data_IF_518746139009
#
_entry.id   IF_518746139009
#
_cell.length_a   1.000
_cell.length_b   1.000
_cell.length_c   1.000
_cell.angle_alpha   90.00
_cell.angle_beta   90.00
_cell.angle_gamma   90.00
#
_symmetry.space_group_name_H-M   'P 1'
#
loop_
_entity.id
_entity.type
_entity.pdbx_description
1 polymer ?
#
# COMPACT_ATOMS: atom_id res chain seq x y z
N UNK A 1 19.18 43.14 3.37
CA UNK A 1 18.35 43.60 2.29
C UNK A 1 18.17 42.95 1.49
N UNK A 2 17.95 41.71 1.20
CA UNK A 2 17.49 41.02 -0.24
C UNK A 2 16.07 41.61 -0.97
N UNK A 3 16.72 41.73 -2.58
CA UNK A 3 15.45 42.54 -3.19
C UNK A 3 14.63 41.06 -3.49
N UNK A 4 13.10 41.29 -4.07
CA UNK A 4 12.23 40.50 -4.32
C UNK A 4 12.66 40.71 -5.98
N UNK A 5 12.76 39.53 -6.36
CA UNK A 5 12.57 39.73 -7.49
C UNK A 5 11.21 39.73 -8.21
N UNK A 6 10.97 40.83 -8.66
CA UNK A 6 9.60 40.34 -9.84
C UNK A 6 9.76 40.54 -11.03
N UNK A 7 9.28 39.31 -11.28
CA UNK A 7 9.28 38.78 -12.54
C UNK A 7 8.53 39.63 -13.26
N UNK A 8 8.51 40.46 -14.18
CA UNK A 8 7.55 41.35 -15.01
C UNK A 8 7.38 40.40 -16.62
N UNK A 9 6.34 39.68 -16.57
CA UNK A 9 6.30 38.86 -17.95
C UNK A 9 5.06 40.25 -18.56
N UNK A 10 5.88 40.82 -19.38
CA UNK A 10 4.97 41.84 -21.03
C UNK A 10 3.92 41.17 -21.93
N UNK A 11 2.91 41.52 -21.78
CA UNK A 11 1.46 40.56 -22.69
C UNK A 11 1.58 42.06 -24.06
N UNK A 12 1.84 40.94 -24.77
CA UNK A 12 1.43 41.82 -26.28
C UNK A 12 0.35 41.56 -26.27
N UNK A 13 -1.27 42.50 -26.39
CA UNK A 13 -2.60 42.08 -26.57
C UNK A 13 -2.52 42.20 -28.50
N UNK A 14 -2.80 41.23 -28.82
CA UNK A 14 -3.27 41.07 -30.33
C UNK A 14 -5.24 41.38 -30.04
N UNK A 15 -5.53 42.06 -30.48
CA UNK A 15 -7.13 42.72 -30.10
C UNK A 15 -8.46 41.96 -30.69
N UNK A 16 -7.56 40.89 -31.99
CA UNK A 16 -9.10 40.24 -33.16
C UNK A 16 -8.64 38.66 -32.83
N UNK A 17 -8.78 38.18 -31.45
CA UNK A 17 -8.92 36.40 -31.63
C UNK A 17 -9.44 36.58 -30.36
N UNK A 18 -10.66 36.44 -30.10
CA UNK A 18 -11.30 35.66 -28.93
C UNK A 18 -11.15 34.11 -29.23
N UNK A 19 -9.75 33.71 -28.65
CA UNK A 19 -9.51 32.35 -28.01
C UNK A 19 -9.42 32.28 -26.37
N UNK A 20 -10.80 31.33 -26.22
CA UNK A 20 -11.08 31.07 -24.76
C UNK A 20 -9.80 30.54 -23.88
N UNK A 21 -8.99 31.36 -23.92
CA UNK A 21 -7.96 30.64 -23.29
C UNK A 21 -7.50 30.95 -22.18
N UNK A 22 -7.42 29.44 -20.91
CA UNK A 22 -7.89 29.39 -19.91
C UNK A 22 -6.29 29.41 -19.30
N UNK A 23 -6.31 31.05 -18.41
CA UNK A 23 -5.36 31.29 -18.20
C UNK A 23 -5.28 30.58 -17.02
N UNK A 24 -5.24 30.00 -15.91
CA UNK A 24 -5.70 29.82 -15.09
C UNK A 24 -4.74 28.40 -14.93
N UNK A 25 -5.25 27.11 -15.88
CA UNK A 25 -4.38 26.33 -16.36
C UNK A 25 -3.10 26.35 -17.39
N UNK A 26 -3.14 27.27 -18.34
CA UNK A 26 -1.74 27.74 -18.53
C UNK A 26 -0.54 28.45 -17.94
N UNK A 27 -1.13 28.86 -16.61
CA UNK A 27 -0.21 29.68 -15.44
C UNK A 27 -0.34 28.54 -14.54
N UNK A 28 -1.06 27.74 -14.16
CA UNK A 28 -0.51 26.30 -13.03
C UNK A 28 0.76 25.74 -13.94
N UNK A 29 0.95 25.38 -15.23
CA UNK A 29 2.19 24.47 -15.65
C UNK A 29 3.50 25.66 -15.97
N UNK A 30 3.09 26.99 -15.35
CA UNK A 30 4.59 27.36 -15.19
C UNK A 30 4.92 28.05 -14.25
N UNK A 31 4.12 27.87 -13.19
CA UNK A 31 4.49 27.85 -11.69
C UNK A 31 3.72 26.57 -10.46
N UNK A 32 3.38 25.76 -11.09
CA UNK A 32 3.46 24.86 -10.70
C UNK A 32 1.81 25.00 -9.49
N UNK A 33 0.94 23.87 -9.14
CA UNK A 33 0.12 24.40 -8.23
C UNK A 33 0.96 23.65 -7.23
N UNK A 34 0.74 24.57 -5.68
CA UNK A 34 0.54 24.17 -4.51
C UNK A 34 -0.46 23.30 -3.97
N UNK A 35 -0.01 21.78 -3.65
CA UNK A 35 -0.63 20.92 -2.96
C UNK A 35 -0.65 20.05 -1.89
N UNK A 36 -1.59 20.09 -0.89
CA UNK A 36 -1.05 19.41 0.37
C UNK A 36 -0.74 17.87 0.04
N UNK A 37 0.45 17.87 1.38
CA UNK A 37 1.35 16.25 1.14
C UNK A 37 1.67 16.10 2.07
N UNK A 38 1.58 14.53 2.48
CA UNK A 38 1.99 14.15 3.38
C UNK A 38 2.72 12.61 3.27
N UNK A 39 3.40 12.21 3.80
CA UNK A 39 4.42 10.87 4.14
C UNK A 39 3.61 10.08 5.32
N UNK A 40 3.37 8.85 4.86
CA UNK A 40 2.41 8.34 5.93
C UNK A 40 2.83 6.88 5.95
N UNK A 41 3.42 6.87 7.50
CA UNK A 41 3.85 4.93 8.42
C UNK A 41 2.08 3.98 8.49
N UNK A 42 2.19 2.90 7.09
CA UNK A 42 1.08 2.37 7.60
C UNK A 42 1.48 0.97 8.39
N UNK A 43 0.26 0.48 8.96
CA UNK A 43 0.55 -0.57 9.95
C UNK A 43 1.29 -0.96 10.70
N UNK A 44 1.64 0.67 11.51
CA UNK A 44 2.76 1.27 12.85
C UNK A 44 1.71 2.36 13.79
N UNK A 45 1.69 2.08 15.05
CA UNK A 45 1.15 3.96 15.25
C UNK A 45 2.95 4.39 16.06
N UNK A 46 4.17 4.21 15.17
CA UNK A 46 5.04 4.44 15.49
C UNK A 46 5.93 5.37 14.47
N UNK A 47 6.08 6.15 13.92
CA UNK A 47 6.83 6.69 12.96
C UNK A 47 7.77 6.31 12.73
N UNK A 48 8.37 5.85 10.99
CA UNK A 48 9.57 5.20 10.97
C UNK A 48 9.53 3.81 11.01
N UNK A 49 8.00 3.29 10.95
CA UNK A 49 8.35 1.58 11.52
C UNK A 49 7.34 0.82 10.70
N UNK A 50 5.99 1.35 9.90
CA UNK A 50 5.59 0.66 9.21
C UNK A 50 6.23 0.98 7.69
N UNK A 51 4.99 0.59 6.51
CA UNK A 51 4.90 0.57 5.44
C UNK A 51 4.79 2.42 4.84
N UNK A 52 5.75 2.54 4.85
CA UNK A 52 5.74 4.15 3.86
C UNK A 52 5.04 4.47 2.61
N UNK A 53 4.02 5.29 2.73
CA UNK A 53 3.39 5.80 1.11
C UNK A 53 3.75 7.36 1.20
N UNK A 54 3.74 7.58 0.41
CA UNK A 54 3.72 9.26 0.14
C UNK A 54 2.00 9.99 -0.36
N UNK A 55 1.36 10.56 0.25
CA UNK A 55 -0.14 11.14 -0.41
C UNK A 55 -0.33 12.35 -0.85
N UNK A 56 -0.85 12.86 -2.11
CA UNK A 56 -0.84 14.07 -2.28
C UNK A 56 -2.61 14.26 -2.36
N UNK A 57 -3.16 15.59 -1.82
CA UNK A 57 -4.22 15.76 -1.68
C UNK A 57 -4.93 17.34 -2.54
N UNK A 58 -6.04 16.61 -3.45
CA UNK A 58 -6.39 18.20 -4.11
C UNK A 58 -5.83 17.52 -5.59
N UNK A 59 -6.00 17.25 -5.94
CA UNK A 59 -5.00 16.50 -7.65
C UNK A 59 -5.64 16.66 -8.88
N UNK A 60 -7.18 17.35 -7.84
CA UNK A 60 -7.75 17.80 -9.69
C UNK A 60 -6.73 18.57 -10.75
N UNK A 61 -6.91 18.06 -12.20
CA UNK A 61 -6.25 19.07 -12.88
C UNK A 61 -4.77 17.98 -12.84
N UNK A 62 -4.41 17.70 -12.87
CA UNK A 62 -3.11 16.86 -12.92
C UNK A 62 -2.73 15.41 -13.85
N UNK A 63 -2.33 15.71 -14.75
CA UNK A 63 -2.53 14.45 -15.48
C UNK A 63 -1.47 13.45 -15.10
N UNK A 64 -1.83 12.29 -15.92
CA UNK A 64 -1.27 10.60 -15.89
C UNK A 64 0.32 10.83 -15.83
N UNK A 65 0.87 11.90 -16.33
CA UNK A 65 2.70 11.82 -16.45
C UNK A 65 3.35 12.79 -15.53
N UNK A 66 2.39 13.78 -15.06
CA UNK A 66 2.67 14.29 -13.70
C UNK A 66 2.49 13.13 -12.74
N UNK A 67 1.49 12.93 -12.31
CA UNK A 67 1.37 11.60 -11.48
C UNK A 67 2.33 10.95 -11.67
N UNK A 68 2.94 9.95 -12.41
CA UNK A 68 4.03 9.24 -12.53
C UNK A 68 4.90 9.81 -12.26
N UNK A 69 5.56 10.52 -13.02
CA UNK A 69 6.85 11.47 -12.48
C UNK A 69 7.15 11.79 -11.57
N UNK A 70 5.80 12.10 -10.75
CA UNK A 70 6.16 12.38 -8.89
C UNK A 70 6.43 11.22 -8.23
N UNK A 71 5.79 10.21 -8.57
CA UNK A 71 5.96 8.97 -8.28
C UNK A 71 7.30 8.36 -8.09
N UNK A 72 7.86 8.38 -9.73
CA UNK A 72 9.18 8.10 -9.35
C UNK A 72 9.93 8.92 -8.70
N UNK A 73 9.73 9.94 -8.53
CA UNK A 73 10.74 11.14 -8.20
C UNK A 73 10.86 10.86 -6.81
N UNK A 74 9.30 10.56 -5.81
CA UNK A 74 9.58 10.50 -4.24
C UNK A 74 10.15 8.57 -4.32
N UNK A 75 10.19 7.97 -5.20
CA UNK A 75 10.90 6.21 -5.28
C UNK A 75 10.24 5.61 -4.10
N UNK A 76 8.99 6.12 -3.35
CA UNK A 76 8.69 4.86 -2.50
C UNK A 76 7.98 4.03 -3.21
N UNK A 77 7.21 2.51 -2.10
CA UNK A 77 6.92 1.38 -2.74
C UNK A 77 5.35 1.81 -3.65
N UNK A 78 4.57 3.20 -2.94
CA UNK A 78 3.43 4.15 -3.87
C UNK A 78 3.62 5.12 -3.27
N UNK A 79 2.91 5.64 -4.22
CA UNK A 79 2.72 7.37 -4.01
C UNK A 79 0.91 7.35 -4.84
N UNK A 80 0.23 7.58 -3.48
CA UNK A 80 -1.62 8.13 -4.00
C UNK A 80 -1.56 9.63 -4.34
N UNK A 81 -3.06 10.16 -4.95
CA UNK A 81 -2.93 10.88 -5.49
C UNK A 81 -5.34 10.89 -5.17
N UNK A 82 -5.36 11.99 -4.07
CA UNK A 82 -6.50 11.91 -4.20
C UNK A 82 -7.63 13.00 -4.82
N UNK A 83 -8.38 12.64 -5.26
CA UNK A 83 -9.04 13.49 -6.02
C UNK A 83 -10.45 13.31 -5.80
N UNK A 84 -11.53 14.40 -6.41
CA UNK A 84 -12.83 14.47 -5.93
C UNK A 84 -13.60 12.94 -6.29
N UNK A 85 -14.35 12.20 -5.51
CA UNK A 85 -15.26 11.50 -6.19
C UNK A 85 -16.10 11.46 -7.55
N UNK A 86 -16.16 10.25 -8.64
CA UNK A 86 -16.57 10.38 -9.64
C UNK A 86 -18.23 9.51 -9.47
N UNK A 87 -18.17 8.70 -8.52
CA UNK A 87 -19.33 7.79 -7.53
C UNK A 87 -19.91 8.44 -6.92
N UNK A 88 -21.52 8.84 -6.85
CA UNK A 88 -21.99 9.59 -5.68
C UNK A 88 -22.04 9.32 -4.08
N UNK A 89 -21.39 7.49 -4.35
CA UNK A 89 -21.38 7.29 -2.82
C UNK A 89 -19.97 7.26 -2.36
N UNK A 90 -19.02 7.34 -3.31
CA UNK A 90 -17.91 7.47 -2.86
C UNK A 90 -17.47 8.81 -1.70
N UNK A 91 -16.76 8.88 -0.94
CA UNK A 91 -15.95 9.78 0.13
C UNK A 91 -15.38 10.68 -0.59
N UNK A 92 -14.37 9.71 -1.35
CA UNK A 92 -13.40 10.57 -2.18
C UNK A 92 -12.54 9.11 -3.42
N UNK A 93 -12.01 9.85 -4.57
CA UNK A 93 -11.32 9.02 -5.36
C UNK A 93 -9.66 9.10 -5.27
N UNK A 94 -8.97 7.78 -5.19
CA UNK A 94 -7.84 7.56 -5.30
C UNK A 94 -6.93 6.71 -6.25
N UNK A 95 -5.91 7.08 -6.79
CA UNK A 95 -4.89 6.55 -7.82
C UNK A 95 -4.04 6.11 -7.54
N UNK A 96 -3.17 4.95 -7.32
CA UNK A 96 -2.06 4.15 -7.04
C UNK A 96 -1.10 4.05 -7.56
N UNK A 97 -0.10 4.81 -7.77
CA UNK A 97 1.10 4.80 -8.55
C UNK A 97 2.50 3.74 -7.95
N UNK A 98 3.09 3.08 -8.79
CA UNK A 98 4.52 2.89 -8.25
C UNK A 98 5.18 4.24 -9.03
N UNK A 99 6.94 3.80 -8.19
CA UNK A 99 8.07 4.73 -9.45
C UNK A 99 7.62 3.81 -11.27
N UNK A 100 7.28 2.81 -11.43
CA UNK A 100 7.04 2.59 -12.72
C UNK A 100 5.83 2.58 -13.33
N UNK A 101 4.76 2.26 -12.50
CA UNK A 101 2.85 2.12 -13.54
C UNK A 101 2.08 2.55 -12.36
N UNK A 102 1.17 2.72 -13.00
CA UNK A 102 -0.62 2.55 -12.33
C UNK A 102 -1.07 1.53 -11.71
N UNK A 103 -1.16 1.11 -10.64
CA UNK A 103 -1.95 0.35 -9.93
C UNK A 103 -3.66 0.40 -10.09
N UNK A 104 -4.06 -0.45 -10.25
CA UNK A 104 -5.93 -0.49 -9.78
C UNK A 104 -6.34 -0.35 -8.68
N UNK A 105 -4.97 -0.72 -7.59
CA UNK A 105 -5.30 -0.70 -6.14
C UNK A 105 -4.41 -1.42 -5.58
N UNK A 106 -3.93 -1.08 -4.26
CA UNK A 106 -3.13 -1.41 -2.83
C UNK A 106 -3.57 -1.27 -1.97
N UNK A 107 -3.26 -1.66 -1.09
CA UNK A 107 -3.23 -2.39 0.52
C UNK A 107 -3.34 -1.22 1.16
N UNK A 108 -2.11 -1.58 1.47
CA UNK A 108 -1.72 -0.20 2.18
C UNK A 108 -1.69 1.34 2.10
N UNK A 109 -1.11 1.52 0.99
CA UNK A 109 -1.66 2.92 0.15
C UNK A 109 -3.20 3.27 0.29
N UNK A 110 -4.20 2.50 0.37
CA UNK A 110 -5.89 2.67 0.75
C UNK A 110 -5.16 2.92 2.24
N UNK A 111 -5.03 2.31 3.19
CA UNK A 111 -5.16 3.02 4.89
C UNK A 111 -4.55 3.97 4.66
N UNK A 112 -2.94 4.48 4.15
CA UNK A 112 -2.49 5.56 4.01
C UNK A 112 -3.54 7.06 3.53
N UNK A 113 -4.16 6.77 2.62
CA UNK A 113 -4.93 7.55 2.06
C UNK A 113 -5.71 7.72 2.66
N UNK A 114 -7.07 6.82 2.98
CA UNK A 114 -8.12 6.71 3.98
C UNK A 114 -7.87 7.57 5.29
N UNK A 115 -6.27 7.96 6.14
CA UNK A 115 -6.04 8.37 7.12
C UNK A 115 -5.29 10.19 5.90
N UNK A 116 -4.95 10.56 5.39
CA UNK A 116 -4.74 11.48 4.78
C UNK A 116 -5.95 12.27 4.34
N UNK A 117 -6.87 11.88 4.17
CA UNK A 117 -8.37 12.18 3.89
C UNK A 117 -8.52 12.35 5.19
N UNK A 118 -8.93 11.99 5.94
CA UNK A 118 -9.42 12.35 7.21
C UNK A 118 -8.78 13.39 8.05
N UNK A 119 -7.24 13.57 8.01
CA UNK A 119 -6.39 14.48 8.57
C UNK A 119 -6.68 15.79 7.68
N UNK A 120 -6.67 15.80 6.76
CA UNK A 120 -7.36 17.44 5.56
C UNK A 120 -8.39 17.59 5.44
N UNK A 121 -9.52 16.77 6.42
CA UNK A 121 -10.78 17.35 6.83
C UNK A 121 -12.26 16.98 6.01
N UNK A 122 -11.69 15.40 5.62
CA UNK A 122 -12.54 14.92 4.87
C UNK A 122 -13.51 14.18 5.98
N UNK A 123 -14.50 13.89 5.97
CA UNK A 123 -16.13 13.72 6.88
C UNK A 123 -16.62 12.83 6.36
N UNK A 124 -16.11 11.18 6.32
CA UNK A 124 -17.54 10.33 6.09
C UNK A 124 -18.35 10.55 6.32
N UNK A 125 -19.39 9.88 5.81
CA UNK A 125 -20.65 10.03 5.54
C UNK A 125 -21.33 8.57 6.10
N UNK A 126 -20.60 7.46 6.59
CA UNK A 126 -20.80 7.09 7.60
C UNK A 126 -19.68 6.53 8.45
N UNK A 127 -20.02 7.53 9.86
CA UNK A 127 -19.45 7.81 10.63
C UNK A 127 -18.13 6.38 10.90
N UNK A 128 -18.19 5.05 10.42
CA UNK A 128 -17.34 3.89 11.09
C UNK A 128 -16.84 3.80 9.47
N UNK A 129 -17.10 4.01 7.99
CA UNK A 129 -16.71 3.42 6.98
C UNK A 129 -16.72 4.39 6.02
N UNK A 130 -15.37 4.19 5.65
CA UNK A 130 -14.83 5.56 4.45
C UNK A 130 -14.84 5.02 3.13
N UNK A 131 -15.64 5.18 1.94
CA UNK A 131 -16.25 4.73 0.74
C UNK A 131 -14.95 5.42 0.02
N UNK A 132 -13.71 4.51 -0.28
CA UNK A 132 -12.79 4.98 -1.21
C UNK A 132 -13.47 4.44 -3.16
N UNK A 133 -13.53 5.36 -3.47
CA UNK A 133 -13.68 4.86 -5.27
C UNK A 133 -11.90 4.75 -6.16
N UNK A 134 -11.63 4.02 -6.53
CA UNK A 134 -10.25 3.44 -7.52
C UNK A 134 -10.77 2.82 -8.62
N UNK A 135 -10.06 2.22 -9.45
CA UNK A 135 -10.00 2.18 -10.77
C UNK A 135 -10.96 0.32 -10.33
N UNK A 136 -10.52 -0.63 -9.25
CA UNK A 136 -11.04 -1.43 -9.13
C UNK A 136 -12.86 -1.36 -8.73
N UNK A 137 -12.95 -0.02 -8.22
CA UNK A 137 -14.64 0.02 -7.95
C UNK A 137 -14.67 0.74 -6.51
N UNK A 138 -15.15 0.91 -5.73
CA UNK A 138 -15.70 1.22 -4.49
C UNK A 138 -15.16 0.25 -3.45
N UNK A 139 -14.08 0.45 -2.69
CA UNK A 139 -13.29 0.12 -1.56
C UNK A 139 -13.93 0.48 -0.03
N UNK A 140 -14.44 -0.51 0.75
CA UNK A 140 -14.79 -0.03 2.16
C UNK A 140 -13.66 0.04 3.05
N UNK A 141 -13.04 0.83 4.01
CA UNK A 141 -12.07 1.17 4.88
C UNK A 141 -13.55 1.25 6.05
N UNK A 142 -13.25 0.50 7.31
CA UNK A 142 -13.54 0.34 8.06
C UNK A 142 -12.66 1.14 8.97
N UNK A 143 -13.07 1.80 9.88
CA UNK A 143 -12.61 2.54 11.03
C UNK A 143 -13.25 2.48 12.67
N UNK A 144 -12.43 1.88 13.21
CA UNK A 144 -12.63 1.57 14.73
C UNK A 144 -11.20 2.44 15.67
N UNK A 145 -11.59 3.48 16.17
CA UNK A 145 -10.66 4.10 16.46
C UNK A 145 -9.54 4.81 16.11
N UNK A 146 -7.97 4.37 16.88
CA UNK A 146 -7.22 4.39 15.93
C UNK A 146 -6.80 3.29 14.19
N UNK A 147 -7.65 2.20 14.42
CA UNK A 147 -7.46 1.59 13.37
C UNK A 147 -8.08 1.92 12.23
N UNK A 148 -7.49 1.90 10.83
CA UNK A 148 -8.44 1.48 9.43
C UNK A 148 -7.80 -0.16 9.17
N UNK A 149 -9.20 -0.93 8.49
CA UNK A 149 -8.99 -2.02 8.00
C UNK A 149 -10.00 -2.01 6.63
N UNK A 150 -9.70 -2.79 5.55
CA UNK A 150 -10.10 -3.37 4.39
C UNK A 150 -10.28 -4.54 4.30
N UNK A 151 -11.11 -4.64 3.55
CA UNK A 151 -11.84 -6.12 3.18
C UNK A 151 -10.66 -6.41 2.46
N UNK A 152 -10.18 -8.37 2.22
CA UNK A 152 -9.09 -8.85 2.14
C UNK A 152 -9.73 -9.19 0.62
N UNK A 153 -8.95 -8.68 -0.63
CA UNK A 153 -9.70 -9.24 -1.84
C UNK A 153 -10.03 -10.80 -2.28
N UNK A 154 -10.64 -11.20 -3.05
CA UNK A 154 -10.69 -12.61 -3.18
C UNK A 154 -9.77 -13.08 -3.61
N UNK A 155 -9.22 -14.16 -3.65
CA UNK A 155 -7.97 -14.90 -4.69
C UNK A 155 -8.59 -14.97 -6.12
N UNK A 156 -7.56 -14.38 -6.93
CA UNK A 156 -7.58 -15.01 -8.06
C UNK A 156 -6.88 -16.17 -8.83
N UNK A 157 -5.49 -17.12 -7.86
CA UNK A 157 -5.17 -18.05 -7.95
C UNK A 157 -5.24 -18.58 -6.25
N UNK A 158 -5.55 -19.88 -6.30
CA UNK A 158 -5.69 -20.70 -4.72
C UNK A 158 -4.96 -22.36 -5.12
N UNK A 159 -4.47 -23.15 -3.91
CA UNK A 159 -4.28 -23.58 -3.81
C UNK A 159 -2.85 -24.78 -4.04
N UNK A 160 -2.92 -25.65 -4.70
CA UNK A 160 -1.16 -26.55 -4.43
C UNK A 160 -0.43 -26.06 -5.44
N UNK A 161 0.84 -26.18 -5.31
CA UNK A 161 1.83 -25.63 -5.70
C UNK A 161 2.83 -27.27 -6.23
N UNK A 162 3.19 -26.59 -7.37
CA UNK A 162 4.18 -27.98 -7.70
C UNK A 162 5.58 -27.80 -7.20
N UNK A 163 5.96 -29.03 -6.86
CA UNK A 163 7.09 -29.26 -6.03
C UNK A 163 8.13 -29.07 -6.70
N UNK A 164 8.51 -28.74 -7.79
CA UNK A 164 9.52 -27.92 -8.52
C UNK A 164 9.49 -26.30 -8.47
N UNK A 165 8.57 -25.33 -7.86
CA UNK A 165 8.30 -24.33 -8.01
C UNK A 165 8.56 -24.04 -6.47
N UNK A 166 7.88 -24.97 -5.44
CA UNK A 166 8.50 -25.37 -4.33
C UNK A 166 10.43 -25.33 -3.99
N UNK A 167 10.69 -25.83 -4.61
CA UNK A 167 12.08 -26.20 -4.64
C UNK A 167 12.99 -25.21 -5.26
N UNK A 168 12.08 -24.25 -6.23
CA UNK A 168 13.00 -22.82 -6.30
C UNK A 168 12.30 -22.08 -5.37
N UNK A 169 11.03 -21.64 -4.38
CA UNK A 169 11.46 -21.12 -3.31
C UNK A 169 12.42 -21.26 -2.25
N UNK A 170 12.53 -22.64 -2.30
CA UNK A 170 13.68 -22.74 -1.07
C UNK A 170 14.72 -22.18 -1.58
N UNK A 171 15.55 -22.60 -3.07
CA UNK A 171 16.53 -21.98 -3.59
C UNK A 171 16.35 -20.30 -3.21
N UNK A 172 15.48 -19.65 -3.61
CA UNK A 172 15.16 -18.29 -3.52
C UNK A 172 15.55 -17.90 -2.18
N UNK A 173 14.65 -18.71 -0.89
CA UNK A 173 15.07 -18.15 0.24
C UNK A 173 16.10 -18.59 0.99
N UNK A 174 17.19 -19.23 0.00
CA UNK A 174 18.01 -19.53 1.17
C UNK A 174 17.97 -21.16 2.16
N UNK A 175 17.13 -21.57 2.09
CA UNK A 175 16.85 -22.59 2.94
C UNK A 175 16.19 -23.89 2.09
N UNK A 176 17.01 -25.18 2.78
CA UNK A 176 16.78 -26.29 2.74
C UNK A 176 14.90 -26.84 2.53
N UNK A 177 14.96 -27.51 1.05
CA UNK A 177 13.13 -27.84 0.72
C UNK A 177 12.47 -28.22 1.67
N UNK A 178 13.28 -29.32 2.60
CA UNK A 178 12.47 -30.00 4.03
C UNK A 178 12.43 -28.70 4.95
N UNK A 179 12.53 -27.62 4.93
CA UNK A 179 12.18 -26.54 5.74
C UNK A 179 11.15 -26.16 6.08
N UNK A 180 10.37 -26.25 4.23
CA UNK A 180 8.93 -25.79 3.83
C UNK A 180 8.18 -27.11 4.17
N UNK A 181 7.04 -26.71 5.45
CA UNK A 181 6.52 -27.54 5.76
C UNK A 181 5.04 -27.88 5.36
N UNK A 182 4.92 -26.34 4.65
CA UNK A 182 3.32 -26.26 3.33
C UNK A 182 3.71 -24.90 2.79
N UNK A 183 3.20 -25.46 1.43
CA UNK A 183 3.22 -23.83 0.48
C UNK A 183 1.66 -24.30 -0.61
N UNK A 184 1.16 -22.65 -0.96
CA UNK A 184 -0.07 -23.02 -1.94
C UNK A 184 0.27 -21.31 -2.34
N UNK A 185 -0.08 -21.25 -3.71
CA UNK A 185 -0.81 -20.25 -4.64
C UNK A 185 -1.82 -19.66 -4.27
N UNK A 186 -1.71 -18.10 -3.59
CA UNK A 186 -2.31 -17.22 -2.99
C UNK A 186 -2.51 -16.07 -3.30
N UNK A 187 -2.45 -16.11 -4.65
CA UNK A 187 -2.36 -14.54 -5.46
C UNK A 187 -3.57 -14.17 -5.50
N UNK A 188 -4.10 -12.82 -4.89
CA UNK A 188 -5.05 -11.73 -5.25
C UNK A 188 -4.33 -10.21 -6.02
N UNK A 189 -3.49 -10.53 -6.59
CA UNK A 189 -2.84 -9.67 -7.99
C UNK A 189 -1.73 -9.73 -8.41
N UNK A 190 -0.37 -9.45 -7.09
CA UNK A 190 0.76 -9.57 -7.22
C UNK A 190 1.31 -11.11 -7.96
N UNK A 191 0.96 -12.24 -7.40
CA UNK A 191 0.99 -13.64 -7.84
C UNK A 191 1.84 -14.21 -6.54
N UNK A 192 1.53 -13.77 -5.20
CA UNK A 192 1.59 -14.18 -4.13
C UNK A 192 1.95 -16.11 -4.20
N UNK A 193 3.06 -16.45 -4.02
CA UNK A 193 3.34 -17.68 -3.52
C UNK A 193 3.53 -18.19 -2.03
N UNK A 194 2.50 -18.72 -1.03
CA UNK A 194 2.69 -18.23 -0.02
C UNK A 194 3.64 -19.73 0.85
N UNK A 195 4.60 -19.66 1.95
CA UNK A 195 5.87 -20.38 2.32
C UNK A 195 5.47 -20.55 3.70
N UNK A 196 4.88 -22.07 4.25
CA UNK A 196 4.97 -22.02 5.55
C UNK A 196 6.46 -22.64 5.84
N UNK A 197 7.04 -22.32 7.19
CA UNK A 197 8.42 -22.21 7.80
C UNK A 197 7.78 -22.98 9.45
N UNK A 198 8.45 -23.73 10.73
CA UNK A 198 7.85 -24.29 11.20
C UNK A 198 8.03 -23.09 12.36
N UNK A 199 8.68 -21.80 11.90
CA UNK A 199 8.62 -21.09 13.50
C UNK A 199 9.21 -19.89 12.58
N UNK A 200 8.78 -18.52 13.16
CA UNK A 200 8.75 -17.44 13.39
C UNK A 200 10.70 -17.11 13.52
N UNK A 201 10.69 -17.67 13.92
CA UNK A 201 12.46 -17.83 14.09
C UNK A 201 13.36 -18.54 13.41
N UNK A 202 12.92 -19.14 11.98
CA UNK A 202 13.36 -19.34 10.66
C UNK A 202 12.93 -18.64 10.14
N UNK A 203 12.16 -17.84 9.85
CA UNK A 203 11.43 -16.79 8.67
C UNK A 203 12.27 -15.46 9.03
N UNK A 204 12.50 -15.01 10.17
CA UNK A 204 13.79 -14.13 10.63
C UNK A 204 14.98 -14.23 10.29
N UNK A 205 15.58 -15.88 10.12
CA UNK A 205 16.90 -16.28 9.81
C UNK A 205 16.90 -16.47 8.50
N UNK A 206 16.10 -16.28 7.26
CA UNK A 206 16.01 -16.21 5.79
C UNK A 206 17.14 -15.33 5.45
N UNK A 207 18.15 -15.52 4.54
CA UNK A 207 18.48 -14.51 3.85
C UNK A 207 18.63 -15.03 2.05
N UNK A 208 17.48 -14.01 2.01
CA UNK A 208 17.48 -13.95 0.18
C UNK A 208 18.16 -14.31 -0.60
N UNK A 209 18.01 -15.30 -1.57
CA UNK A 209 18.89 -15.11 -2.63
C UNK A 209 18.03 -14.21 -3.88
N UNK A 210 18.16 -14.58 -5.07
CA UNK A 210 17.72 -13.38 -6.16
C UNK A 210 16.97 -14.64 -6.50
N UNK A 211 15.43 -14.27 -7.17
CA UNK A 211 14.29 -14.82 -7.35
C UNK A 211 13.66 -13.93 -8.37
N UNK A 212 13.23 -14.61 -9.19
CA UNK A 212 12.19 -14.24 -9.74
C UNK A 212 10.65 -14.73 -9.54
N UNK A 213 10.21 -15.16 -8.45
CA UNK A 213 8.96 -15.78 -7.40
C UNK A 213 8.44 -13.93 -6.55
N UNK A 214 7.19 -14.06 -6.67
CA UNK A 214 6.50 -13.23 -5.21
C UNK A 214 5.72 -13.93 -4.29
N UNK A 215 7.49 -14.18 -3.12
CA UNK A 215 6.91 -15.11 -2.27
C UNK A 215 6.91 -14.30 -0.70
N UNK A 216 5.37 -14.87 -0.12
CA UNK A 216 5.29 -14.63 1.32
C UNK A 216 5.66 -16.04 1.91
N UNK A 217 6.58 -15.46 3.02
CA UNK A 217 6.91 -16.84 4.09
C UNK A 217 6.30 -16.38 5.35
N UNK A 218 5.75 -17.43 6.00
CA UNK A 218 5.10 -17.21 7.50
C UNK A 218 5.92 -18.37 8.03
N UNK A 219 6.08 -18.07 9.83
CA UNK A 219 6.32 -18.93 11.05
C UNK A 219 5.00 -18.45 11.92
N UNK A 220 5.17 -19.75 12.80
CA UNK A 220 4.58 -19.58 13.81
C UNK A 220 5.43 -18.68 15.40
N UNK A 221 4.72 -17.71 16.05
CA UNK A 221 5.55 -17.68 17.11
C UNK A 221 4.56 -19.01 18.39
N UNK A 222 5.69 -19.23 19.68
CA UNK A 222 5.02 -20.43 20.44
C UNK A 222 3.70 -19.47 20.69
N UNK A 223 2.47 -20.27 20.92
CA UNK A 223 2.08 -20.29 21.89
C UNK A 223 1.85 -19.04 22.92
N UNK A 224 0.85 -18.00 23.03
CA UNK A 224 0.49 -17.61 23.95
C UNK A 224 1.71 -16.05 23.65
N UNK A 225 2.13 -15.68 22.57
CA UNK A 225 2.96 -14.94 22.43
C UNK A 225 1.97 -13.92 21.64
N UNK A 226 2.42 -12.16 21.62
CA UNK A 226 1.66 -11.39 21.11
C UNK A 226 0.77 -11.01 19.80
N UNK A 227 1.92 -11.74 18.73
CA UNK A 227 1.65 -12.38 17.64
C UNK A 227 2.03 -13.43 17.37
N UNK A 228 0.88 -13.88 16.21
CA UNK A 228 0.00 -15.05 15.73
C UNK A 228 1.71 -16.01 14.71
N UNK A 229 1.97 -14.60 13.97
CA UNK A 229 3.06 -15.36 13.24
C UNK A 229 4.07 -14.30 12.73
N UNK A 230 5.31 -14.31 12.25
CA UNK A 230 6.05 -13.78 11.43
C UNK A 230 5.64 -13.82 9.79
N UNK A 231 5.81 -12.49 9.25
CA UNK A 231 5.85 -12.78 7.73
C UNK A 231 6.40 -11.91 7.35
N UNK A 232 7.30 -12.38 6.10
CA UNK A 232 8.29 -11.72 5.06
C UNK A 232 7.73 -11.64 4.05
N UNK A 233 8.08 -10.86 2.95
CA UNK A 233 7.54 -10.78 1.51
C UNK A 233 8.69 -10.18 0.68
N UNK A 234 9.13 -11.26 -0.26
CA UNK A 234 9.81 -11.03 -1.13
C UNK A 234 9.56 -11.01 -2.15
N UNK A 235 10.05 -10.27 -3.63
CA UNK A 235 9.75 -9.86 -5.02
C UNK A 235 10.88 -9.34 -5.63
N UNK A 236 10.85 -9.25 -7.09
CA UNK A 236 12.05 -9.00 -8.15
C UNK A 236 11.82 -7.48 -8.69
N UNK A 237 12.31 -6.93 -8.28
CA UNK A 237 12.52 -5.12 -8.60
C UNK A 237 13.55 -4.93 -9.45
N UNK A 238 13.45 -4.94 -10.65
CA UNK A 238 14.66 -4.44 -11.39
C UNK A 238 15.76 -5.54 -11.68
N UNK A 239 15.33 -6.63 -11.11
CA UNK A 239 16.53 -7.95 -11.17
C UNK A 239 17.22 -8.25 -10.23
N UNK A 240 16.42 -7.01 -9.21
CA UNK A 240 16.76 -7.27 -7.72
C UNK A 240 15.88 -7.77 -7.18
N UNK A 241 16.79 -8.90 -5.67
CA UNK A 241 15.10 -9.60 -5.06
C UNK A 241 15.41 -7.97 -3.51
N UNK A 242 13.79 -7.67 -3.83
CA UNK A 242 13.53 -7.00 -2.44
C UNK A 242 12.75 -7.10 -1.59
N UNK A 243 12.61 -7.44 -0.23
CA UNK A 243 11.64 -7.41 0.57
C UNK A 243 10.88 -6.01 0.98
N UNK A 244 9.17 -6.38 0.84
CA UNK A 244 8.58 -5.30 1.50
C UNK A 244 8.53 -5.32 3.03
N UNK A 245 8.66 -3.94 3.46
CA UNK A 245 8.31 -3.60 5.16
C UNK A 245 7.11 -4.17 5.47
N UNK A 246 5.86 -4.12 5.24
CA UNK A 246 4.40 -4.90 5.39
C UNK A 246 3.81 -4.56 4.63
N UNK A 247 3.12 -5.66 4.05
CA UNK A 247 2.33 -5.97 3.20
C UNK A 247 1.00 -6.39 2.74
N UNK A 248 -0.05 -5.38 2.78
CA UNK A 248 -1.33 -5.46 3.26
C UNK A 248 -2.11 -6.82 1.70
N UNK A 249 -1.55 -7.11 0.67
CA UNK A 249 -2.06 -7.97 -0.18
C UNK A 249 -1.80 -9.29 0.37
N UNK A 250 -0.62 -9.38 0.23
CA UNK A 250 0.45 -10.60 1.25
C UNK A 250 -0.49 -11.22 2.58
N UNK A 251 -0.64 -9.83 3.31
CA UNK A 251 -1.61 -10.39 4.89
C UNK A 251 -2.83 -10.76 4.63
N UNK A 252 -3.25 -10.08 3.46
CA UNK A 252 -4.93 -10.68 3.06
C UNK A 252 -4.75 -11.97 2.76
N UNK A 253 -4.08 -12.15 1.64
CA UNK A 253 -3.80 -13.74 1.04
C UNK A 253 -3.72 -14.84 1.96
N UNK A 254 -2.44 -14.75 2.95
CA UNK A 254 -1.91 -14.95 4.23
C UNK A 254 -3.26 -15.24 5.21
N UNK A 255 -3.81 -14.45 5.30
CA UNK A 255 -4.89 -14.89 6.50
C UNK A 255 -6.04 -15.84 6.23
N UNK A 256 -6.72 -15.38 4.58
CA UNK A 256 -7.63 -16.28 3.73
C UNK A 256 -7.22 -17.42 4.24
N UNK A 257 -5.60 -18.03 3.49
CA UNK A 257 -4.85 -19.44 3.51
C UNK A 257 -5.12 -19.98 4.59
N UNK A 258 -4.80 -19.36 5.88
CA UNK A 258 -4.47 -20.01 7.17
C UNK A 258 -5.37 -20.31 7.96
N UNK A 259 -6.83 -19.03 7.70
CA UNK A 259 -7.63 -19.43 8.50
C UNK A 259 -8.73 -20.16 7.47
N UNK A 260 -8.90 -20.37 5.96
CA UNK A 260 -9.13 -21.47 5.66
C UNK A 260 -8.90 -23.10 5.68
N UNK A 261 -7.73 -23.26 6.19
CA UNK A 261 -7.20 -24.27 6.59
C UNK A 261 -7.10 -24.71 7.74
N UNK A 262 -7.38 -23.93 9.08
CA UNK A 262 -8.27 -23.73 10.23
C UNK A 262 -6.33 -24.00 11.00
N UNK A 263 -5.81 -23.37 10.54
CA UNK A 263 -4.75 -23.15 11.51
C UNK A 263 -4.37 -22.24 12.60
N UNK A 264 -5.32 -20.84 12.10
CA UNK A 264 -5.40 -19.29 12.54
C UNK A 264 -6.90 -19.35 12.94
N UNK A 265 -7.17 -18.84 14.06
CA UNK A 265 -8.60 -18.14 14.41
C UNK A 265 -8.51 -16.60 14.50
N UNK A 266 -9.75 -15.52 14.15
CA UNK A 266 -9.41 -14.63 14.16
C UNK A 266 -10.23 -13.96 15.14
N UNK A 267 -9.75 -13.00 15.78
CA UNK A 267 -9.23 -12.00 15.54
C UNK A 267 -6.84 -12.29 16.19
N UNK A 268 -6.33 -12.03 15.13
CA UNK A 268 -4.99 -11.79 15.86
C UNK A 268 -4.24 -10.99 14.66
N UNK A 269 -3.08 -10.43 15.75
CA UNK A 269 -1.92 -9.96 15.22
C UNK A 269 -0.63 -10.39 14.79
N UNK A 270 -0.35 -9.99 13.64
CA UNK A 270 0.80 -10.52 12.57
C UNK A 270 1.98 -9.45 12.71
N UNK A 271 3.27 -10.06 12.38
CA UNK A 271 4.40 -9.08 12.73
C UNK A 271 5.00 -9.34 11.70
N UNK A 272 5.46 -7.84 10.75
CA UNK A 272 6.43 -7.63 9.73
C UNK A 272 7.48 -6.49 9.38
N UNK A 273 8.52 -7.15 8.96
CA UNK A 273 9.54 -6.27 8.77
C UNK A 273 10.67 -6.03 9.84
N UNK A 274 10.67 -7.11 10.47
CA UNK A 274 11.68 -6.94 11.44
C UNK A 274 13.40 -6.66 11.06
N UNK A 275 13.39 -7.43 10.49
CA UNK A 275 15.07 -7.99 9.37
C UNK A 275 15.31 -6.43 9.18
N UNK A 276 14.13 -5.94 8.37
CA UNK A 276 14.70 -4.83 7.50
C UNK A 276 14.64 -3.21 8.62
N UNK A 277 14.58 -3.59 9.75
CA UNK A 277 14.57 -2.48 10.71
C UNK A 277 13.05 -1.98 11.18
N UNK A 278 11.71 -2.30 10.13
CA UNK A 278 10.55 -1.85 10.69
C UNK A 278 9.79 -2.67 11.77
N UNK A 279 8.38 -2.52 11.88
CA UNK A 279 7.83 -3.39 13.08
C UNK A 279 6.46 -2.60 12.76
N UNK A 280 5.99 -3.70 11.73
CA UNK A 280 4.74 -3.54 11.64
C UNK A 280 3.65 -4.76 11.85
N UNK A 281 2.54 -4.17 12.52
CA UNK A 281 1.60 -4.34 13.37
C UNK A 281 0.15 -5.13 12.34
N UNK A 282 0.13 -6.14 11.71
CA UNK A 282 -1.08 -6.25 11.09
C UNK A 282 -2.30 -6.82 11.51
N UNK A 283 -3.40 -6.24 12.20
CA UNK A 283 -4.52 -6.83 12.71
C UNK A 283 -5.31 -7.49 11.41
N UNK A 284 -5.34 -8.42 12.32
CA UNK A 284 -6.52 -9.57 11.14
C UNK A 284 -7.76 -10.13 11.88
N UNK A 285 -8.81 -9.41 11.41
CA UNK A 285 -10.07 -9.80 11.74
C UNK A 285 -11.06 -10.55 10.72
N UNK A 286 -12.13 -10.76 11.31
CA UNK A 286 -13.24 -11.58 10.78
C UNK A 286 -14.51 -10.99 10.69
N UNK A 287 -15.51 -10.82 9.99
CA UNK A 287 -16.85 -10.63 10.18
C UNK A 287 -18.19 -11.42 10.21
N UNK A 288 -19.32 -11.65 11.11
CA UNK A 288 -19.77 -12.14 10.63
C UNK A 288 -20.70 -12.75 9.53
N UNK A 289 -20.00 -12.48 8.15
CA UNK A 289 -20.38 -12.86 6.99
C UNK A 289 -18.85 -13.78 6.21
N UNK A 290 -17.75 -13.75 7.57
CA UNK A 290 -16.33 -14.42 6.65
C UNK A 290 -15.69 -13.72 5.82
N UNK A 291 -15.93 -12.29 5.82
CA UNK A 291 -14.96 -12.00 5.06
C UNK A 291 -14.30 -11.66 6.32
N UNK A 292 -12.68 -11.71 5.48
CA UNK A 292 -11.59 -11.42 6.10
C UNK A 292 -11.16 -9.95 6.32
N UNK A 293 -10.45 -8.82 7.22
CA UNK A 293 -10.66 -7.62 7.08
C UNK A 293 -8.82 -7.37 7.56
N UNK A 294 -8.33 -6.68 6.94
CA UNK A 294 -6.61 -6.82 7.29
C UNK A 294 -6.78 -5.09 7.41
N UNK A 295 -6.01 -4.83 8.84
CA UNK A 295 -5.57 -3.22 8.99
C UNK A 295 -4.44 -3.45 10.07
N UNK A 296 -4.64 -1.76 10.57
CA UNK A 296 -3.17 -1.25 11.51
C UNK A 296 -3.49 -0.13 11.96
N UNK A 297 -2.79 0.42 12.93
CA UNK A 297 -2.57 1.62 12.91
C UNK A 297 -1.79 2.42 11.91
N UNK A 298 -1.95 3.60 11.72
CA UNK A 298 -1.50 4.55 10.70
C UNK A 298 -1.08 6.36 11.37
N UNK A 299 0.23 6.40 10.56
CA UNK A 299 1.52 7.54 11.41
C UNK A 299 1.20 8.63 10.30
N UNK A 300 1.13 9.63 10.75
CA UNK A 300 2.03 10.80 9.43
C UNK A 300 3.03 11.02 9.93
N UNK A 301 4.31 10.69 9.42
CA UNK A 301 5.27 10.98 9.61
C UNK A 301 6.01 12.28 8.53
N UNK A 302 5.33 12.69 7.70
CA UNK A 302 5.70 14.17 6.93
C UNK A 302 4.59 15.17 6.76
N UNK A 303 4.77 16.05 6.89
CA UNK A 303 3.14 17.11 6.41
C UNK A 303 4.19 18.14 5.97
N UNK A 304 3.28 18.49 4.67
CA UNK A 304 3.39 19.70 4.38
C UNK A 304 2.92 20.12 2.53
N UNK A 305 3.58 20.72 1.90
CA UNK A 305 2.73 20.97 0.52
C UNK A 305 3.86 20.71 -0.56
N UNK A 306 3.51 20.36 -1.62
CA UNK A 306 4.48 20.08 -3.03
C UNK A 306 3.85 20.68 -4.02
N UNK A 307 4.87 21.13 -4.84
CA UNK A 307 4.44 21.93 -6.02
C UNK A 307 4.74 20.80 -7.31
N UNK A 308 3.31 20.56 -7.95
CA UNK A 308 3.00 19.90 -8.87
C UNK A 308 2.40 20.78 -10.26
#
# INVERSE_FOLDING_TARGET
>A
MVSEGKVVVLFVFDSQRRLSFDYRREYAKIVGVQRRFTQIDVFSGKPYRGNPVAVVVDCDGLDDGEMQQFARWTNLSETTFLLPPTNPVADYRVRFFTPIEELPFAGHPTLGSAYAWLIYGGTPRNQNTIVQECEVGLIHVNRDESLLSFAAPSLLRGGSVEESVVGEAAVSLGIDREAIIDSAWIDNGPGWLGVQLASAEQVLAIKPQKTNLTLGVIGAYPAGSRFAYEVRAFFSSGGITVEDPVTGSLNASMAQWLIGAGRFAPPYLVSQGKVIGHAGEVHVSMDETNQVWIGGEVTACIQGTVEI
#
